data_IF_641122186607
#
_entry.id   IF_641122186607
#
_cell.length_a   1.000
_cell.length_b   1.000
_cell.length_c   1.000
_cell.angle_alpha   90.00
_cell.angle_beta   90.00
_cell.angle_gamma   90.00
#
_symmetry.space_group_name_H-M   'P 1'
#
loop_
_entity.id
_entity.type
_entity.pdbx_description
1 polymer ?
#
# COMPACT_ATOMS: atom_id res chain seq x y z
N UNK A 1 -12.13 -14.77 -8.88
CA UNK A 1 -11.98 -13.81 -8.03
C UNK A 1 -10.82 -13.49 -7.61
N UNK A 2 -10.03 -12.68 -7.55
CA UNK A 2 -8.71 -11.63 -7.29
C UNK A 2 -7.99 -11.94 -6.31
N UNK A 3 -8.78 -12.22 -5.22
CA UNK A 3 -8.38 -12.67 -3.69
C UNK A 3 -8.62 -14.14 -3.65
N UNK A 4 -9.67 -14.86 -3.85
CA UNK A 4 -9.12 -16.25 -3.82
C UNK A 4 -8.46 -16.89 -4.88
N UNK A 5 -7.59 -15.87 -5.74
CA UNK A 5 -5.82 -16.65 -6.78
C UNK A 5 -5.51 -15.92 -6.01
N UNK A 6 -5.22 -14.93 -5.32
CA UNK A 6 -4.47 -14.69 -4.30
C UNK A 6 -3.81 -15.62 -2.85
N UNK A 7 -5.24 -16.36 -2.40
CA UNK A 7 -4.93 -16.64 -0.99
C UNK A 7 -4.65 -18.22 -2.11
N UNK A 8 -5.00 -18.38 -3.16
CA UNK A 8 -4.41 -20.04 -3.62
C UNK A 8 -3.23 -19.93 -4.12
N UNK A 9 -2.55 -18.96 -5.07
CA UNK A 9 -1.09 -18.48 -5.34
C UNK A 9 -0.44 -18.86 -4.09
N UNK A 10 -1.05 -18.22 -2.51
CA UNK A 10 0.02 -18.47 -1.29
C UNK A 10 -0.36 -19.37 -0.89
N UNK A 11 -0.76 -20.44 -1.46
CA UNK A 11 -0.87 -22.17 -0.85
C UNK A 11 -1.70 -22.51 0.31
N UNK A 12 -2.38 -21.37 0.75
CA UNK A 12 -3.68 -21.47 2.20
C UNK A 12 -4.97 -21.79 1.67
N UNK A 13 -5.26 -23.05 2.69
CA UNK A 13 -6.95 -23.73 2.37
C UNK A 13 -7.34 -22.68 3.82
N UNK A 14 -6.74 -21.93 4.85
CA UNK A 14 -7.04 -21.65 5.61
C UNK A 14 -8.39 -20.27 5.59
N UNK A 15 -8.83 -19.86 4.30
CA UNK A 15 -9.60 -18.36 3.93
C UNK A 15 -11.06 -19.21 4.12
N UNK A 16 -11.93 -18.32 4.65
CA UNK A 16 -13.08 -18.38 4.85
C UNK A 16 -13.64 -17.17 4.23
N UNK A 17 -14.74 -17.07 3.30
CA UNK A 17 -14.99 -15.99 3.06
C UNK A 17 -16.87 -15.68 3.79
N UNK A 18 -16.90 -14.52 3.59
CA UNK A 18 -18.15 -13.89 3.79
C UNK A 18 -18.64 -13.22 2.88
N UNK A 19 -19.90 -13.43 2.25
CA UNK A 19 -20.39 -12.84 1.03
C UNK A 19 -21.26 -11.25 1.77
N UNK A 20 -21.47 -10.59 0.83
CA UNK A 20 -22.03 -9.47 1.11
C UNK A 20 -23.59 -9.39 2.05
N UNK A 21 -24.08 -10.87 1.58
CA UNK A 21 -25.40 -11.06 2.39
C UNK A 21 -25.20 -11.58 3.58
N UNK A 22 -24.07 -12.57 3.98
CA UNK A 22 -24.13 -12.87 5.10
C UNK A 22 -23.26 -12.10 6.45
N UNK A 23 -22.21 -11.00 5.87
CA UNK A 23 -22.43 -10.10 6.50
C UNK A 23 -23.13 -8.99 6.73
N UNK A 24 -24.63 -8.41 6.22
CA UNK A 24 -25.82 -7.71 6.13
C UNK A 24 -26.48 -8.64 7.28
N UNK A 25 -27.09 -9.85 6.77
CA UNK A 25 -27.97 -10.23 7.39
C UNK A 25 -27.82 -11.36 8.48
N UNK A 26 -26.75 -11.94 8.36
CA UNK A 26 -25.96 -12.83 9.18
C UNK A 26 -26.40 -12.65 10.76
N UNK A 27 -26.96 -13.23 11.71
CA UNK A 27 -26.44 -12.53 13.32
C UNK A 27 -25.44 -12.62 13.71
N UNK A 28 -24.77 -11.71 14.25
CA UNK A 28 -23.42 -11.45 15.00
C UNK A 28 -22.83 -12.76 15.56
N UNK A 29 -23.80 -13.17 17.14
CA UNK A 29 -23.47 -14.42 17.02
C UNK A 29 -23.42 -16.19 16.18
N UNK A 30 -24.56 -15.77 15.11
CA UNK A 30 -24.21 -16.88 14.19
C UNK A 30 -22.79 -16.82 13.49
N UNK A 31 -22.20 -15.58 13.03
CA UNK A 31 -20.87 -15.33 12.38
C UNK A 31 -19.58 -15.48 13.73
N UNK A 32 -19.65 -15.52 14.23
CA UNK A 32 -18.87 -15.50 15.61
C UNK A 32 -18.62 -16.95 15.78
N UNK A 33 -19.73 -17.67 16.13
CA UNK A 33 -19.59 -19.70 15.97
C UNK A 33 -18.88 -20.06 15.03
N UNK A 34 -19.25 -19.52 13.60
CA UNK A 34 -19.08 -20.12 12.14
C UNK A 34 -16.92 -19.81 12.21
N UNK A 35 -16.86 -18.55 13.09
CA UNK A 35 -15.47 -17.84 12.59
C UNK A 35 -14.38 -18.85 13.85
N UNK A 36 -15.42 -19.32 15.08
CA UNK A 36 -14.74 -19.96 16.37
C UNK A 36 -14.41 -21.52 15.70
N UNK A 37 -15.68 -21.95 14.76
CA UNK A 37 -15.65 -23.41 14.66
C UNK A 37 -14.17 -23.78 13.24
N UNK A 38 -14.06 -22.60 12.09
CA UNK A 38 -12.89 -22.28 10.96
C UNK A 38 -11.94 -22.55 12.40
N UNK A 39 -11.68 -21.28 13.36
CA UNK A 39 -10.14 -21.34 14.06
C UNK A 39 -10.43 -22.58 14.68
N UNK A 40 -10.87 -22.99 14.77
CA UNK A 40 -10.61 -24.09 15.62
C UNK A 40 -9.56 -25.63 14.68
N UNK A 41 -10.27 -25.30 13.66
CA UNK A 41 -9.93 -26.60 12.93
C UNK A 41 -8.72 -26.31 11.95
N UNK A 42 -8.31 -25.21 11.66
CA UNK A 42 -7.14 -24.40 10.83
C UNK A 42 -6.05 -23.70 11.64
N UNK A 43 -6.26 -23.49 13.12
CA UNK A 43 -5.59 -22.46 14.30
C UNK A 43 -5.58 -21.26 14.00
N UNK A 44 -4.55 -20.72 12.61
CA UNK A 44 -5.12 -18.98 12.30
C UNK A 44 -6.20 -18.87 10.62
N UNK A 45 -7.17 -18.03 10.38
CA UNK A 45 -7.36 -18.22 9.53
C UNK A 45 -7.70 -16.35 9.28
N UNK A 46 -7.78 -16.50 7.66
CA UNK A 46 -8.23 -14.91 6.64
C UNK A 46 -9.61 -14.84 6.41
N UNK A 47 -9.79 -14.28 6.65
CA UNK A 47 -11.25 -14.00 6.98
C UNK A 47 -11.52 -13.13 5.30
N UNK A 48 -12.33 -12.85 4.20
CA UNK A 48 -12.22 -12.29 3.05
C UNK A 48 -13.59 -11.71 3.13
N UNK A 49 -14.03 -10.72 3.25
CA UNK A 49 -15.38 -9.79 3.60
C UNK A 49 -15.53 -9.22 1.94
N UNK A 50 -16.95 -9.00 1.69
CA UNK A 50 -17.12 -8.31 0.59
C UNK A 50 -18.20 -7.54 1.51
N UNK A 51 -17.78 -6.31 2.04
CA UNK A 51 -18.61 -5.40 2.87
C UNK A 51 -18.70 -4.28 1.60
N UNK A 52 -19.95 -3.56 1.49
CA UNK A 52 -20.02 -2.58 0.90
C UNK A 52 -20.33 -1.20 2.10
N UNK A 53 -20.97 -1.46 2.87
CA UNK A 53 -21.41 -0.40 3.97
C UNK A 53 -20.85 -0.31 5.62
N UNK A 54 -20.33 1.00 5.80
CA UNK A 54 -19.73 0.97 7.33
C UNK A 54 -19.88 0.76 8.09
N UNK A 55 -21.19 -0.07 7.81
CA UNK A 55 -22.07 -0.70 9.72
C UNK A 55 -21.52 -2.32 9.24
N UNK A 56 -21.55 -2.66 7.93
CA UNK A 56 -20.71 -3.85 7.75
C UNK A 56 -19.32 -4.19 8.56
N UNK A 57 -18.21 -3.50 8.26
CA UNK A 57 -17.26 -3.33 7.89
C UNK A 57 -17.43 -3.33 10.22
N UNK A 58 -17.86 -2.11 10.53
CA UNK A 58 -17.98 -2.25 11.98
C UNK A 58 -18.55 -3.46 12.44
N UNK A 59 -19.40 -4.19 12.11
CA UNK A 59 -20.00 -5.23 12.55
C UNK A 59 -19.01 -6.55 12.80
N UNK A 60 -18.46 -6.48 11.49
CA UNK A 60 -17.66 -7.38 11.37
C UNK A 60 -15.90 -7.48 12.02
N UNK A 61 -15.53 -6.30 11.95
CA UNK A 61 -14.52 -5.99 13.13
C UNK A 61 -15.20 -6.17 14.53
N UNK A 62 -16.22 -6.00 14.81
CA UNK A 62 -16.78 -6.20 16.40
C UNK A 62 -16.84 -8.13 16.49
N UNK A 63 -16.62 -8.75 15.91
CA UNK A 63 -16.61 -10.27 15.99
C UNK A 63 -15.05 -10.48 16.48
N UNK A 64 -14.38 -9.32 16.46
CA UNK A 64 -12.76 -9.95 16.49
C UNK A 64 -12.25 -8.91 18.13
N UNK A 65 -11.34 -9.88 18.82
CA UNK A 65 -10.54 -8.96 19.85
C UNK A 65 -9.38 -8.23 18.80
N UNK A 66 -9.13 -7.11 18.86
CA UNK A 66 -8.34 -6.45 18.34
C UNK A 66 -6.67 -6.69 18.59
N UNK A 67 -6.05 -7.24 19.78
CA UNK A 67 -5.25 -7.71 19.86
C UNK A 67 -4.99 -8.87 19.19
N UNK A 68 -5.77 -9.89 18.82
CA UNK A 68 -5.53 -10.69 18.34
C UNK A 68 -6.19 -11.41 16.65
N UNK A 69 -6.25 -9.63 16.31
CA UNK A 69 -6.61 -9.53 14.38
C UNK A 69 -5.67 -8.96 13.76
N UNK A 70 -5.18 -9.02 12.68
CA UNK A 70 -5.10 -7.97 11.82
C UNK A 70 -5.89 -7.39 10.94
N UNK A 71 -6.20 -5.96 10.64
CA UNK A 71 -7.58 -5.88 9.68
C UNK A 71 -6.44 -5.49 8.51
N UNK A 72 -6.82 -5.73 7.16
CA UNK A 72 -6.34 -5.17 5.82
C UNK A 72 -7.14 -4.69 5.18
N UNK A 73 -7.19 -3.48 4.86
CA UNK A 73 -8.34 -3.00 3.95
C UNK A 73 -8.26 -1.60 3.06
N UNK A 74 -9.02 -0.67 2.41
CA UNK A 74 -8.94 0.62 2.26
C UNK A 74 -8.93 1.52 3.42
N UNK A 75 -7.92 2.65 3.02
CA UNK A 75 -7.84 3.64 4.11
C UNK A 75 -8.76 4.37 4.87
N UNK A 76 -9.81 4.21 4.16
CA UNK A 76 -11.79 4.72 4.30
C UNK A 76 -11.72 3.72 4.97
N UNK A 77 -11.89 2.07 5.10
CA UNK A 77 -12.50 1.38 5.68
C UNK A 77 -11.59 1.12 7.32
N UNK A 78 -10.22 1.12 7.32
CA UNK A 78 -9.57 1.08 8.43
C UNK A 78 -9.86 2.08 9.12
N UNK A 79 -10.37 3.23 9.12
CA UNK A 79 -10.18 4.46 9.45
C UNK A 79 -12.12 4.17 10.41
N UNK A 80 -12.69 3.85 10.33
CA UNK A 80 -13.65 3.55 10.69
C UNK A 80 -13.48 2.18 12.04
N UNK A 81 -12.45 1.74 11.86
CA UNK A 81 -12.10 1.10 12.74
C UNK A 81 -11.68 1.61 13.57
N UNK A 82 -10.84 2.87 13.88
CA UNK A 82 -10.12 3.38 14.63
C UNK A 82 -11.61 3.86 15.85
N UNK A 83 -11.16 3.57 17.02
CA UNK A 83 -12.10 4.70 18.37
C UNK A 83 -12.13 6.28 18.21
N UNK A 84 -13.27 6.27 18.18
CA UNK A 84 -14.18 7.73 17.61
C UNK A 84 -12.80 8.56 18.76
N UNK A 85 -11.85 9.08 18.77
CA UNK A 85 -11.19 10.19 18.90
C UNK A 85 -11.79 11.28 20.21
N UNK A 86 -12.62 10.66 21.12
CA UNK A 86 -13.11 11.76 21.76
C UNK A 86 -12.35 12.81 22.48
N UNK A 87 -12.71 13.65 21.27
CA UNK A 87 -12.12 15.32 21.83
C UNK A 87 -10.76 15.16 22.24
N UNK A 88 -9.95 14.54 21.08
CA UNK A 88 -8.39 15.71 21.11
C UNK A 88 -8.06 15.41 20.34
N UNK A 89 -8.12 15.84 18.49
CA UNK A 89 -7.56 16.11 17.71
C UNK A 89 -6.51 16.81 18.34
N UNK A 90 -5.37 16.41 18.93
CA UNK A 90 -4.35 17.52 18.89
C UNK A 90 -4.53 18.62 17.20
N UNK A 91 -4.39 19.59 17.89
CA UNK A 91 -4.40 21.16 16.60
C UNK A 91 -2.90 20.38 16.43
N UNK A 92 -2.05 19.82 16.81
CA UNK A 92 -0.67 19.50 16.51
C UNK A 92 -0.89 18.98 15.08
N UNK A 93 -1.11 19.72 14.00
CA UNK A 93 -0.80 19.32 12.90
C UNK A 93 0.22 18.67 12.49
N UNK A 94 0.49 17.85 11.59
CA UNK A 94 1.47 17.26 11.43
C UNK A 94 3.07 18.07 12.00
N UNK A 95 3.87 18.08 12.70
CA UNK A 95 4.59 19.04 12.99
C UNK A 95 5.48 19.03 11.71
N UNK A 96 5.45 20.83 11.53
CA UNK A 96 6.07 20.76 9.96
C UNK A 96 7.70 20.67 10.24
N UNK A 97 7.98 19.27 9.89
CA UNK A 97 9.28 19.04 9.76
C UNK A 97 10.37 20.08 8.82
N UNK A 98 10.79 20.90 9.19
CA UNK A 98 11.70 21.56 8.36
C UNK A 98 12.70 21.03 7.64
N UNK A 99 12.89 21.38 6.28
CA UNK A 99 13.53 20.49 5.13
C UNK A 99 13.19 19.68 4.21
N UNK A 100 14.11 18.99 3.77
CA UNK A 100 13.72 18.61 1.98
C UNK A 100 12.65 17.18 2.30
N UNK A 101 11.99 17.38 1.29
CA UNK A 101 10.96 15.63 1.40
C UNK A 101 11.03 14.81 0.39
N UNK A 102 10.95 13.94 0.33
CA UNK A 102 11.16 12.70 -0.94
C UNK A 102 9.86 11.88 -0.93
N UNK A 103 9.30 11.64 -1.58
CA UNK A 103 8.42 10.82 -2.26
C UNK A 103 8.89 9.60 -3.03
N UNK A 104 8.79 8.41 -2.87
CA UNK A 104 8.86 6.97 -3.32
C UNK A 104 7.55 6.18 -3.83
N UNK A 105 7.36 6.20 -4.95
CA UNK A 105 5.92 6.08 -5.04
C UNK A 105 5.81 4.61 -6.22
N UNK A 106 5.60 3.35 -5.81
CA UNK A 106 5.28 2.09 -6.41
C UNK A 106 4.55 1.80 -6.88
N UNK A 107 2.95 1.96 -6.28
CA UNK A 107 1.82 1.81 -6.23
C UNK A 107 1.51 1.75 -7.90
N UNK A 108 0.86 1.44 -8.69
CA UNK A 108 0.17 1.54 -10.01
C UNK A 108 -1.35 2.00 -9.94
N UNK A 109 -1.92 1.88 -9.05
CA UNK A 109 -3.12 2.25 -8.53
C UNK A 109 -3.74 3.80 -9.19
N UNK A 110 -4.93 4.16 -9.32
CA UNK A 110 -5.56 5.34 -10.40
C UNK A 110 -4.89 6.80 -9.83
N UNK A 111 -5.91 6.12 -7.81
CA UNK A 111 -5.30 7.60 -7.41
C UNK A 111 -3.65 7.90 -7.18
N UNK A 112 -2.54 6.92 -7.18
CA UNK A 112 -1.09 7.18 -6.82
C UNK A 112 -0.60 8.17 -7.87
N UNK A 113 -1.20 7.34 -9.21
CA UNK A 113 -0.72 8.15 -10.41
C UNK A 113 -1.44 9.33 -10.56
N UNK A 114 -2.68 9.85 -10.42
CA UNK A 114 -2.90 10.97 -9.92
C UNK A 114 -2.22 11.82 -9.35
N UNK A 115 -1.90 11.13 -7.82
CA UNK A 115 -0.83 11.94 -6.94
C UNK A 115 0.33 12.50 -7.65
N UNK A 116 1.07 11.61 -8.01
CA UNK A 116 2.37 11.83 -9.11
C UNK A 116 1.64 12.81 -10.27
N UNK A 117 0.97 12.91 -10.54
CA UNK A 117 0.60 13.74 -11.88
C UNK A 117 0.96 15.14 -10.80
N UNK A 118 -0.17 15.36 -9.93
CA UNK A 118 -0.14 16.67 -9.06
C UNK A 118 0.78 17.10 -8.52
N UNK A 119 1.78 16.05 -8.03
CA UNK A 119 2.76 16.53 -7.93
C UNK A 119 3.78 17.14 -8.29
N UNK A 120 3.81 16.28 -9.71
CA UNK A 120 4.62 16.89 -10.90
C UNK A 120 3.88 18.48 -11.43
N UNK A 121 3.12 18.68 -11.43
CA UNK A 121 2.11 20.41 -11.97
C UNK A 121 2.79 20.99 -10.88
N UNK A 122 2.83 20.51 -9.45
CA UNK A 122 3.07 21.92 -8.62
C UNK A 122 4.40 21.84 -8.27
N UNK A 123 5.41 21.25 -8.49
CA UNK A 123 6.78 21.16 -8.06
C UNK A 123 7.74 21.19 -9.35
N UNK A 124 7.25 21.17 -10.84
CA UNK A 124 7.80 20.99 -11.99
C UNK A 124 8.16 19.53 -12.42
N UNK A 125 8.55 19.05 -13.56
CA UNK A 125 8.94 17.77 -14.00
C UNK A 125 10.35 17.43 -13.59
N UNK A 126 11.26 18.34 -13.21
CA UNK A 126 12.69 18.37 -12.75
C UNK A 126 12.57 17.73 -11.24
N UNK A 127 12.06 17.91 -10.45
CA UNK A 127 11.48 17.21 -9.15
C UNK A 127 11.14 15.92 -8.82
N UNK A 128 10.54 15.40 -10.54
CA UNK A 128 9.99 13.69 -10.57
C UNK A 128 11.63 13.17 -11.54
N UNK A 129 11.54 12.22 -11.03
CA UNK A 129 12.39 11.06 -11.75
C UNK A 129 12.11 9.73 -11.59
N UNK A 130 12.22 9.46 -12.63
CA UNK A 130 10.83 8.10 -13.31
C UNK A 130 12.01 6.78 -13.20
N UNK A 131 11.57 6.08 -12.57
CA UNK A 131 12.47 4.46 -12.73
C UNK A 131 11.61 3.67 -13.41
N UNK A 132 12.49 3.84 -14.72
CA UNK A 132 11.51 2.81 -15.89
C UNK A 132 12.49 1.14 -15.76
N UNK A 133 11.04 0.29 -15.47
CA UNK A 133 11.77 -1.33 -14.91
C UNK A 133 12.48 -1.87 -16.39
N UNK A 134 12.28 -1.98 -17.93
CA UNK A 134 13.25 -2.22 -18.84
C UNK A 134 14.47 -1.29 -18.71
N UNK A 135 15.13 -0.15 -18.47
CA UNK A 135 15.85 0.48 -18.78
C UNK A 135 16.79 0.20 -16.82
N UNK A 136 16.56 -0.27 -16.37
CA UNK A 136 17.11 -0.57 -15.23
C UNK A 136 17.26 -2.31 -15.27
N UNK A 137 16.93 -2.74 -15.90
CA UNK A 137 17.03 -4.36 -16.08
C UNK A 137 18.19 -4.01 -17.69
N UNK A 138 18.21 -3.53 -18.69
CA UNK A 138 19.18 -2.88 -19.48
C UNK A 138 20.15 -2.59 -18.92
N UNK A 139 20.47 -1.65 -18.28
CA UNK A 139 21.67 -1.32 -17.53
C UNK A 139 21.58 0.50 -18.10
N UNK A 140 20.72 1.06 -18.96
CA UNK A 140 20.73 2.25 -19.01
C UNK A 140 20.14 3.09 -17.99
N UNK A 141 19.75 2.68 -17.30
CA UNK A 141 19.08 3.58 -15.94
C UNK A 141 20.36 3.40 -14.64
N UNK A 142 21.51 3.78 -14.71
CA UNK A 142 22.29 3.89 -13.32
C UNK A 142 22.07 4.41 -12.16
N UNK A 143 22.36 3.63 -11.02
CA UNK A 143 21.99 3.70 -9.79
C UNK A 143 23.21 5.25 -9.24
N UNK A 144 24.12 5.22 -10.09
CA UNK A 144 25.10 6.81 -10.33
C UNK A 144 24.38 7.83 -10.70
N UNK A 145 23.67 7.27 -11.61
CA UNK A 145 22.81 8.65 -12.40
C UNK A 145 22.12 9.39 -11.70
N UNK A 146 20.45 8.60 -10.64
CA UNK A 146 19.73 8.54 -10.18
C UNK A 146 20.01 9.29 -8.63
N UNK A 147 21.75 9.03 -8.05
CA UNK A 147 21.92 9.61 -7.19
C UNK A 147 22.60 11.14 -7.33
N UNK A 148 23.44 10.83 -9.12
CA UNK A 148 23.38 12.47 -9.46
C UNK A 148 22.42 13.15 -9.12
N UNK A 149 21.69 12.65 -9.70
CA UNK A 149 20.04 13.52 -9.87
C UNK A 149 19.42 14.10 -8.43
N UNK A 150 19.67 13.23 -7.64
CA UNK A 150 19.07 13.30 -6.00
C UNK A 150 20.10 14.76 -5.22
N UNK A 151 21.28 13.95 -5.36
CA UNK A 151 22.33 15.32 -5.28
C UNK A 151 22.05 16.78 -6.14
N UNK A 152 22.00 16.88 -6.89
CA UNK A 152 21.78 18.16 -7.48
C UNK A 152 20.32 18.76 -7.38
N UNK A 153 18.87 18.16 -6.84
CA UNK A 153 17.99 18.36 -6.87
C UNK A 153 17.66 19.32 -5.33
N UNK A 154 16.40 20.59 -5.68
CA UNK A 154 16.77 20.87 -5.00
C UNK A 154 14.65 21.19 -4.20
N UNK A 155 15.07 21.24 -2.90
CA UNK A 155 13.96 20.86 -2.70
C UNK A 155 13.12 20.05 -2.18
N UNK A 156 11.54 18.99 -2.15
CA UNK A 156 11.13 18.33 -2.19
C UNK A 156 11.24 17.50 -3.67
N UNK A 157 11.36 16.36 -3.71
CA UNK A 157 11.49 15.34 -4.74
C UNK A 157 10.38 14.23 -5.27
N UNK A 158 10.25 13.52 -5.69
CA UNK A 158 9.18 12.51 -6.55
C UNK A 158 10.43 11.27 -7.14
N UNK A 159 10.24 10.15 -6.62
CA UNK A 159 10.59 9.33 -7.41
C UNK A 159 9.97 8.03 -7.48
N UNK A 160 9.24 7.56 -9.06
CA UNK A 160 8.39 7.08 -8.89
C UNK A 160 9.04 5.40 -9.98
N UNK A 161 8.33 4.49 -9.68
CA UNK A 161 8.38 3.45 -10.39
C UNK A 161 6.52 2.55 -10.86
N UNK A 162 5.87 3.52 -10.93
CA UNK A 162 4.72 3.43 -10.86
C UNK A 162 4.38 3.76 -12.46
N UNK A 163 3.53 2.87 -13.22
CA UNK A 163 2.91 3.31 -14.70
C UNK A 163 1.85 2.81 -14.95
N UNK A 164 1.30 3.01 -16.06
CA UNK A 164 -0.66 3.03 -16.19
C UNK A 164 -0.67 1.54 -16.60
N UNK A 165 -1.73 1.29 -16.74
CA UNK A 165 -1.96 -0.61 -16.45
C UNK A 165 -1.42 -0.91 -17.49
N UNK A 166 -1.39 -0.51 -18.57
CA UNK A 166 -1.29 -0.76 -19.61
C UNK A 166 0.28 -1.44 -20.35
N UNK A 167 1.39 0.01 -19.46
CA UNK A 167 2.56 -0.90 -19.43
C UNK A 167 2.97 -1.54 -18.50
N UNK A 168 1.77 -1.80 -17.77
CA UNK A 168 2.49 -2.94 -16.45
C UNK A 168 2.54 -4.56 -17.45
N UNK A 169 1.19 -4.31 -18.23
CA UNK A 169 0.98 -5.35 -18.98
C UNK A 169 1.69 -5.97 -19.69
N UNK A 170 2.33 -4.74 -20.76
CA UNK A 170 3.36 -4.70 -21.42
C UNK A 170 5.23 -5.57 -20.46
N UNK A 171 5.26 -4.95 -20.15
CA UNK A 171 6.28 -5.37 -18.94
C UNK A 171 5.89 -7.37 -18.48
N UNK A 172 4.98 -7.63 -18.35
CA UNK A 172 4.99 -8.97 -17.51
C UNK A 172 5.89 -10.04 -18.73
N UNK A 173 6.37 -9.72 -19.70
CA UNK A 173 7.09 -10.88 -20.57
C UNK A 173 8.46 -10.59 -19.77
N UNK A 174 8.91 -9.49 -18.75
CA UNK A 174 10.33 -9.24 -18.21
C UNK A 174 10.17 -10.42 -17.27
N UNK A 175 9.21 -11.21 -16.44
CA UNK A 175 9.44 -11.63 -15.61
C UNK A 175 9.23 -11.03 -14.02
N UNK A 176 7.82 -11.08 -13.45
CA UNK A 176 7.27 -10.71 -12.70
C UNK A 176 8.51 -10.43 -11.34
N UNK A 177 8.21 -11.53 -11.05
CA UNK A 177 9.46 -11.74 -9.07
C UNK A 177 10.52 -10.91 -9.47
N UNK A 178 11.34 -11.15 -10.41
CA UNK A 178 12.88 -10.66 -11.13
C UNK A 178 12.94 -8.87 -11.42
N UNK A 179 11.62 -8.56 -11.77
CA UNK A 179 11.02 -6.97 -11.96
C UNK A 179 10.83 -6.14 -10.83
N UNK A 180 10.00 -7.13 -9.96
CA UNK A 180 9.51 -6.73 -8.72
C UNK A 180 10.86 -6.94 -7.31
N UNK A 181 11.87 -7.84 -7.36
CA UNK A 181 12.92 -7.34 -6.50
C UNK A 181 14.05 -6.60 -7.40
N UNK A 182 14.07 -6.22 -8.25
CA UNK A 182 14.56 -5.58 -9.07
C UNK A 182 13.88 -3.59 -8.63
N UNK A 183 13.06 -3.68 -8.72
CA UNK A 183 12.27 -2.44 -8.14
C UNK A 183 12.97 -2.16 -6.64
N UNK A 184 12.42 -3.04 -6.13
CA UNK A 184 12.32 -3.54 -4.20
C UNK A 184 13.92 -2.73 -3.80
N UNK A 185 14.99 -3.37 -4.57
CA UNK A 185 16.34 -3.48 -4.17
C UNK A 185 16.56 -1.72 -4.36
N UNK A 186 16.43 -1.08 -5.50
CA UNK A 186 16.43 0.16 -5.85
C UNK A 186 15.58 1.17 -4.89
N UNK A 187 14.48 0.81 -4.90
CA UNK A 187 13.62 1.85 -4.06
C UNK A 187 13.92 1.86 -2.58
N UNK A 188 14.45 0.70 -1.68
CA UNK A 188 15.23 0.52 -0.58
C UNK A 188 16.74 1.30 0.04
N UNK A 189 17.24 0.81 -1.49
CA UNK A 189 18.43 1.47 -1.61
C UNK A 189 18.24 2.96 -1.83
N UNK A 190 17.24 3.90 -2.64
CA UNK A 190 17.14 5.02 -2.26
C UNK A 190 16.79 5.45 -1.20
N UNK A 191 15.82 4.77 -0.14
CA UNK A 191 14.55 5.18 0.74
C UNK A 191 16.47 5.47 2.20
N UNK A 192 17.53 3.99 2.12
CA UNK A 192 18.61 4.31 3.13
C UNK A 192 19.25 5.52 3.13
N UNK A 193 19.52 5.78 1.78
CA UNK A 193 20.44 7.02 1.75
C UNK A 193 19.96 8.10 1.80
N UNK A 194 18.83 8.62 1.73
CA UNK A 194 18.55 9.67 1.18
C UNK A 194 17.87 10.18 2.95
N UNK A 195 18.29 9.11 4.08
CA UNK A 195 18.03 9.44 5.29
C UNK A 195 19.11 10.10 5.72
N UNK A 196 20.26 9.73 5.28
CA UNK A 196 22.00 10.57 5.15
C UNK A 196 21.74 11.64 4.47
N UNK A 197 21.20 12.18 3.48
CA UNK A 197 21.62 12.67 2.39
C UNK A 197 20.26 14.25 2.55
N UNK A 198 20.41 14.24 4.11
CA UNK A 198 19.54 15.67 4.37
C UNK A 198 18.14 15.70 3.95
N UNK A 199 17.21 14.58 3.88
CA UNK A 199 16.01 14.87 3.58
C UNK A 199 15.86 14.59 5.01
N UNK A 200 14.51 14.81 5.80
CA UNK A 200 13.73 14.92 6.89
C UNK A 200 12.64 14.45 6.71
N UNK A 201 11.89 14.24 5.33
CA UNK A 201 10.56 13.98 5.41
C UNK A 201 10.95 12.48 4.24
N UNK A 202 10.04 11.36 4.65
CA UNK A 202 9.96 10.23 3.47
C UNK A 202 8.59 10.12 3.62
N UNK A 203 8.26 9.67 2.32
CA UNK A 203 6.78 9.35 1.98
C UNK A 203 6.69 8.44 1.24
N UNK A 204 6.01 6.99 1.29
CA UNK A 204 6.04 5.89 0.53
C UNK A 204 4.54 5.79 -0.44
N UNK A 205 3.95 5.61 -1.15
CA UNK A 205 3.21 5.90 -1.88
C UNK A 205 3.17 4.75 -2.61
#
# INVERSE_FOLDING_TARGET
>A
DELEALAAEVGRHDSMRLSKESAAEAAEEALRLRIQHFQQQYGSCYLLNDCEEAAQVKKIAGLFDRRNALFVGRPQELALLLPEQSGARSDAGPTETAGRGIVLAGSCAPIVLQQISTFRTMRGPEACYRLLPVRLMSREQKRADIWRWIAASKGDILISSSEAAERVRENRHLGRNRLFGLLEQYMSAIAEQTLGAGFRRVVIA
#
